data_IF_852812856620
#
_entry.id   IF_852812856620
#
_cell.length_a   1.000
_cell.length_b   1.000
_cell.length_c   1.000
_cell.angle_alpha   90.00
_cell.angle_beta   90.00
_cell.angle_gamma   90.00
#
_symmetry.space_group_name_H-M   'P 1'
#
loop_
_entity.id
_entity.type
_entity.pdbx_description
1 polymer ?
#
# COMPACT_ATOMS: atom_id res chain seq x y z
N UNK A 1 -9.66 6.47 -13.67
CA UNK A 1 -8.20 6.14 -14.72
C UNK A 1 -8.44 7.32 -15.66
N UNK A 2 -9.30 7.61 -16.61
CA UNK A 2 -9.15 8.29 -17.46
C UNK A 2 -9.43 10.09 -17.28
N UNK A 3 -10.19 10.44 -16.21
CA UNK A 3 -10.07 11.40 -15.66
C UNK A 3 -9.03 11.94 -14.93
N UNK A 4 -8.46 10.74 -13.79
CA UNK A 4 -7.01 11.08 -13.45
C UNK A 4 -5.94 11.36 -14.07
N UNK A 5 -5.96 10.24 -15.08
CA UNK A 5 -5.28 10.69 -16.31
C UNK A 5 -4.70 11.79 -16.74
N UNK A 6 -5.94 12.52 -17.49
CA UNK A 6 -6.08 13.91 -17.92
C UNK A 6 -5.76 14.91 -17.01
N UNK A 7 -6.14 14.58 -15.67
CA UNK A 7 -5.14 15.41 -14.18
C UNK A 7 -3.99 15.72 -14.01
N UNK A 8 -3.41 14.67 -14.05
CA UNK A 8 -1.62 14.31 -14.39
C UNK A 8 -1.23 14.70 -15.53
N UNK A 9 -1.62 14.64 -16.69
CA UNK A 9 -1.29 15.75 -17.79
C UNK A 9 -1.13 17.20 -17.72
N UNK A 10 -2.43 17.53 -16.92
CA UNK A 10 -2.74 19.23 -16.54
C UNK A 10 -1.41 19.39 -15.84
N UNK A 11 -1.69 18.61 -14.62
CA UNK A 11 -0.70 18.70 -13.36
C UNK A 11 0.85 18.63 -14.15
N UNK A 12 1.55 17.89 -14.60
CA UNK A 12 2.66 17.71 -15.14
C UNK A 12 2.90 19.19 -16.82
N UNK A 13 2.01 19.55 -17.07
CA UNK A 13 2.16 20.68 -17.76
C UNK A 13 2.76 21.92 -17.34
N UNK A 14 1.61 21.85 -15.95
CA UNK A 14 1.97 23.46 -14.92
C UNK A 14 3.30 23.09 -14.26
N UNK A 15 3.91 21.99 -14.23
CA UNK A 15 4.93 21.95 -13.72
C UNK A 15 6.56 21.86 -14.24
N UNK A 16 6.30 21.49 -14.91
CA UNK A 16 7.64 22.10 -16.61
C UNK A 16 7.23 23.68 -16.45
N UNK A 17 5.98 24.18 -16.87
CA UNK A 17 6.22 26.07 -16.84
C UNK A 17 7.08 26.67 -15.21
N UNK A 18 6.74 25.75 -14.50
CA UNK A 18 7.09 26.18 -12.78
C UNK A 18 8.60 25.78 -13.20
N UNK A 19 9.18 24.58 -13.63
CA UNK A 19 10.11 24.43 -13.63
C UNK A 19 11.27 25.34 -14.68
N UNK A 20 10.99 25.88 -15.47
CA UNK A 20 11.31 26.83 -16.20
C UNK A 20 11.19 28.42 -15.85
N UNK A 21 10.37 28.82 -14.95
CA UNK A 21 10.47 29.99 -14.42
C UNK A 21 11.65 30.04 -12.76
N UNK A 22 11.56 28.62 -12.37
CA UNK A 22 11.92 28.34 -11.02
C UNK A 22 14.50 28.73 -11.67
N UNK A 23 14.04 27.46 -12.87
CA UNK A 23 15.27 28.08 -13.83
C UNK A 23 16.31 29.33 -14.12
N UNK A 24 15.10 30.10 -14.85
CA UNK A 24 15.43 31.58 -15.63
C UNK A 24 15.45 32.61 -13.69
N UNK A 25 14.77 32.28 -12.98
CA UNK A 25 15.04 33.25 -12.06
C UNK A 25 15.96 32.64 -10.68
N UNK A 26 17.07 31.64 -11.52
CA UNK A 26 18.04 30.81 -10.60
C UNK A 26 17.84 30.34 -9.17
N UNK A 27 16.49 30.05 -8.94
CA UNK A 27 16.04 29.92 -7.65
C UNK A 27 16.43 27.70 -7.54
N UNK A 28 17.08 27.73 -7.15
CA UNK A 28 17.69 26.39 -6.65
C UNK A 28 16.85 25.53 -5.88
N UNK A 29 15.73 26.31 -5.00
CA UNK A 29 14.57 24.94 -4.03
C UNK A 29 13.59 25.27 -4.52
N UNK A 30 13.32 26.47 -5.35
CA UNK A 30 12.29 26.14 -6.57
C UNK A 30 12.41 25.08 -7.42
N UNK A 31 13.57 25.11 -7.99
CA UNK A 31 14.06 23.89 -8.90
C UNK A 31 13.70 22.47 -8.49
N UNK A 32 14.52 22.27 -7.07
CA UNK A 32 14.32 21.09 -6.19
C UNK A 32 13.13 20.41 -6.19
N UNK A 33 12.10 21.53 -5.61
CA UNK A 33 10.92 21.59 -5.51
C UNK A 33 9.62 20.81 -6.44
N UNK A 34 10.49 21.25 -7.58
CA UNK A 34 9.41 21.07 -8.88
C UNK A 34 9.79 20.27 -9.18
N UNK A 35 10.72 19.52 -9.45
CA UNK A 35 11.31 18.05 -9.43
C UNK A 35 11.03 17.08 -8.83
N UNK A 36 11.07 17.42 -7.44
CA UNK A 36 10.43 16.78 -6.33
C UNK A 36 8.41 16.23 -6.80
N UNK A 37 8.34 17.43 -7.58
CA UNK A 37 6.85 17.38 -7.46
C UNK A 37 6.86 16.22 -8.91
N UNK A 38 7.57 16.14 -9.98
CA UNK A 38 7.46 15.81 -11.27
C UNK A 38 7.52 14.52 -10.63
N UNK A 39 8.73 14.13 -9.39
CA UNK A 39 8.67 12.58 -10.11
C UNK A 39 7.93 12.03 -8.95
N UNK A 40 6.59 12.58 -7.77
CA UNK A 40 5.96 12.05 -7.43
C UNK A 40 4.71 11.97 -8.41
N UNK A 41 4.58 12.49 -9.75
CA UNK A 41 3.29 12.73 -10.56
C UNK A 41 3.89 11.42 -11.56
N UNK A 42 5.16 11.43 -11.98
CA UNK A 42 5.73 10.21 -12.44
C UNK A 42 5.61 8.69 -11.76
N UNK A 43 6.00 8.73 -10.84
CA UNK A 43 5.41 7.50 -9.70
C UNK A 43 4.50 7.10 -9.79
N UNK A 44 3.28 8.04 -9.79
CA UNK A 44 2.03 7.78 -9.48
C UNK A 44 1.21 7.17 -10.93
N UNK A 45 2.34 7.84 -11.57
CA UNK A 45 1.79 7.61 -13.62
C UNK A 45 2.55 5.96 -13.64
N UNK A 46 3.06 5.78 -13.32
CA UNK A 46 3.81 4.45 -13.07
C UNK A 46 5.52 4.77 -14.17
N UNK A 47 5.81 5.83 -14.80
CA UNK A 47 6.34 6.23 -15.23
C UNK A 47 7.67 5.88 -14.50
N UNK A 48 8.19 4.33 -14.35
CA UNK A 48 9.23 4.19 -13.47
C UNK A 48 10.78 4.72 -13.43
N UNK A 49 11.07 4.63 -14.81
CA UNK A 49 12.15 5.28 -14.93
C UNK A 49 12.67 6.82 -14.64
N UNK A 50 11.42 7.70 -15.10
CA UNK A 50 11.39 8.88 -15.27
C UNK A 50 11.50 9.07 -13.44
N UNK A 51 11.19 8.42 -12.52
CA UNK A 51 10.69 8.83 -11.18
C UNK A 51 11.49 8.69 -10.91
N UNK A 52 12.36 7.36 -11.21
CA UNK A 52 13.59 6.90 -10.36
C UNK A 52 14.84 8.40 -10.80
N UNK A 53 14.90 8.64 -12.41
CA UNK A 53 16.09 9.76 -12.29
C UNK A 53 15.44 10.73 -11.58
N UNK A 54 14.14 11.47 -11.06
CA UNK A 54 14.31 12.72 -10.98
C UNK A 54 13.94 12.55 -9.56
N UNK A 55 13.89 11.63 -8.49
CA UNK A 55 14.03 11.30 -7.19
C UNK A 55 15.25 11.26 -7.04
N UNK A 56 16.50 10.50 -7.56
CA UNK A 56 18.04 10.63 -7.78
C UNK A 56 18.71 12.00 -7.61
N UNK A 57 18.14 12.84 -8.85
CA UNK A 57 18.27 13.92 -8.97
C UNK A 57 18.23 14.91 -7.67
N UNK A 58 16.96 14.82 -7.08
CA UNK A 58 16.02 15.94 -6.14
C UNK A 58 17.44 15.23 -4.97
N UNK A 59 17.34 14.03 -4.68
CA UNK A 59 18.16 13.36 -3.52
C UNK A 59 19.52 13.81 -3.23
N UNK A 60 20.50 13.91 -4.47
CA UNK A 60 21.41 13.94 -4.91
C UNK A 60 21.74 15.97 -4.47
N UNK A 61 20.70 16.42 -5.08
CA UNK A 61 20.73 18.02 -4.85
C UNK A 61 20.51 18.47 -3.43
N UNK A 62 19.84 17.89 -2.75
CA UNK A 62 19.60 18.37 -1.28
C UNK A 62 20.80 17.47 -0.15
N UNK A 63 21.03 16.32 -0.85
CA UNK A 63 22.31 15.82 -0.02
C UNK A 63 23.42 16.68 -0.04
N UNK A 64 23.52 17.29 -1.41
CA UNK A 64 24.68 17.92 -1.45
C UNK A 64 24.83 19.29 -0.85
N UNK A 65 23.37 19.81 -0.34
CA UNK A 65 23.64 20.60 0.28
C UNK A 65 23.51 20.83 1.54
N UNK A 66 23.57 19.56 2.44
CA UNK A 66 24.40 19.67 3.76
C UNK A 66 22.77 18.75 4.48
N UNK A 67 21.44 18.54 3.82
CA UNK A 67 20.99 17.84 4.82
C UNK A 67 21.04 16.60 5.11
N UNK A 68 21.06 16.22 6.48
CA UNK A 68 20.84 14.80 6.44
C UNK A 68 20.67 13.70 5.99
N UNK A 69 21.45 12.50 6.18
CA UNK A 69 20.58 11.06 5.30
C UNK A 69 19.11 10.75 6.07
N UNK A 70 19.29 11.10 7.48
CA UNK A 70 18.22 10.77 8.12
C UNK A 70 17.12 11.75 8.35
N UNK A 71 17.02 13.02 7.39
CA UNK A 71 15.93 13.09 7.21
C UNK A 71 14.45 13.06 6.40
N UNK A 72 13.82 13.43 6.92
CA UNK A 72 12.00 12.45 6.69
C UNK A 72 12.25 12.83 4.94
N UNK A 73 12.51 13.71 4.33
CA UNK A 73 12.27 13.71 3.28
C UNK A 73 13.86 12.69 2.05
N UNK A 74 15.33 12.56 3.14
CA UNK A 74 15.95 11.43 2.01
C UNK A 74 14.74 10.22 2.57
N UNK A 75 14.27 9.93 3.78
CA UNK A 75 13.67 8.51 3.84
C UNK A 75 12.30 8.31 2.74
N UNK A 76 11.35 9.35 2.37
CA UNK A 76 10.32 9.13 2.12
C UNK A 76 10.72 9.21 0.41
N UNK A 77 11.72 9.76 -0.33
CA UNK A 77 12.61 9.55 -1.35
C UNK A 77 12.99 7.87 -2.07
N UNK A 78 14.06 7.66 -1.06
CA UNK A 78 14.86 6.29 -0.94
C UNK A 78 13.57 4.89 -0.32
N UNK A 79 12.01 5.32 0.14
CA UNK A 79 10.98 4.76 0.13
C UNK A 79 10.39 4.48 -1.20
N UNK A 80 10.00 5.34 -1.94
CA UNK A 80 9.56 5.38 -2.87
C UNK A 80 10.78 5.10 -4.42
N UNK A 81 11.72 4.70 -4.23
CA UNK A 81 13.02 4.28 -4.78
C UNK A 81 13.18 3.18 -4.64
N UNK A 82 12.89 2.34 -3.43
CA UNK A 82 12.80 1.04 -3.39
C UNK A 82 11.47 0.65 -3.83
N UNK A 83 10.16 1.22 -3.91
CA UNK A 83 8.88 0.56 -4.79
C UNK A 83 9.42 0.53 -5.93
N UNK A 84 9.67 1.45 -6.52
CA UNK A 84 10.44 1.55 -8.02
C UNK A 84 11.48 0.07 -8.27
N UNK A 85 12.16 0.20 -7.64
CA UNK A 85 13.46 -0.86 -7.72
C UNK A 85 12.30 -2.31 -7.77
N UNK A 86 11.18 -2.31 -6.62
CA UNK A 86 10.36 -3.87 -6.90
C UNK A 86 9.61 -3.70 -8.10
N UNK A 87 9.09 -2.76 -8.21
CA UNK A 87 8.49 -2.98 -9.71
C UNK A 87 9.06 -3.18 -10.89
N UNK A 88 10.25 -2.75 -11.12
CA UNK A 88 11.50 -3.30 -12.04
C UNK A 88 12.49 -4.75 -11.53
N UNK A 89 11.59 -5.11 -10.46
CA UNK A 89 12.08 -6.44 -9.72
C UNK A 89 14.02 -6.57 -10.01
N UNK A 90 14.25 -5.13 -9.49
CA UNK A 90 15.50 -5.02 -9.16
C UNK A 90 15.88 -5.44 -7.13
N UNK A 91 15.34 -6.80 -6.78
CA UNK A 91 15.22 -6.99 -5.48
C UNK A 91 16.00 -6.97 -4.88
N UNK A 92 17.29 -6.63 -5.14
CA UNK A 92 18.84 -6.20 -4.11
C UNK A 92 18.44 -5.09 -3.47
N UNK A 93 18.16 -4.15 -4.48
CA UNK A 93 18.27 -2.72 -4.80
C UNK A 93 16.67 -2.51 -3.69
N UNK A 94 15.47 -2.92 -4.12
CA UNK A 94 14.70 -2.82 -3.42
C UNK A 94 14.61 -3.17 -1.56
N UNK A 95 15.63 -4.07 -1.33
CA UNK A 95 15.06 -4.83 -0.31
C UNK A 95 16.64 -3.49 0.19
N UNK A 96 18.09 -3.16 -0.26
CA UNK A 96 18.25 -2.47 0.30
C UNK A 96 17.73 -0.81 0.61
N UNK A 97 17.21 -0.45 0.01
CA UNK A 97 16.17 0.90 -0.13
C UNK A 97 15.32 0.61 1.28
N UNK A 98 14.10 -0.65 1.18
CA UNK A 98 13.50 -1.00 2.87
C UNK A 98 13.92 -0.92 3.58
N UNK A 99 15.41 -1.62 3.60
CA UNK A 99 16.28 -1.72 5.39
C UNK A 99 17.08 -0.26 5.81
N UNK A 100 16.92 0.45 4.58
CA UNK A 100 17.22 1.97 4.69
C UNK A 100 16.40 2.65 5.49
N UNK A 101 15.35 2.86 5.23
CA UNK A 101 14.62 3.46 5.22
C UNK A 101 13.76 2.88 7.04
N UNK A 102 13.76 1.37 7.13
CA UNK A 102 13.63 1.22 8.35
C UNK A 102 14.52 1.23 9.53
N UNK A 103 15.53 1.23 9.44
CA UNK A 103 16.49 1.48 10.54
C UNK A 103 17.14 3.21 10.48
N UNK A 104 16.44 4.00 9.55
CA UNK A 104 16.67 5.39 10.25
C UNK A 104 15.04 5.90 10.54
N UNK A 105 14.39 5.58 10.16
CA UNK A 105 12.53 5.48 11.14
C UNK A 105 12.54 4.90 12.28
N UNK A 106 13.25 3.95 12.77
CA UNK A 106 13.13 3.02 14.03
C UNK A 106 13.32 3.51 15.12
N UNK A 107 14.23 4.48 14.77
CA UNK A 107 15.09 5.34 15.85
C UNK A 107 14.52 6.40 16.19
N UNK A 108 13.64 7.09 14.94
CA UNK A 108 13.14 8.40 15.15
C UNK A 108 12.01 8.05 15.38
N UNK A 109 11.14 6.72 15.32
CA UNK A 109 9.57 6.70 15.71
C UNK A 109 9.75 6.55 17.45
N UNK A 110 10.86 5.88 18.06
CA UNK A 110 10.78 5.78 19.68
C UNK A 110 10.93 7.00 20.59
N UNK A 111 9.59 7.45 20.59
CA UNK A 111 9.35 8.49 22.10
C UNK A 111 8.33 9.63 20.79
N UNK A 112 8.72 9.30 19.95
CA UNK A 112 8.34 10.74 18.98
C UNK A 112 6.63 10.64 19.13
N UNK A 113 5.91 12.05 18.58
CA UNK A 113 4.74 12.16 18.56
C UNK A 113 4.43 12.91 17.51
N UNK A 114 5.23 13.00 16.42
CA UNK A 114 5.51 13.64 15.26
C UNK A 114 4.79 12.67 13.93
N UNK A 115 3.06 13.19 13.99
CA UNK A 115 2.74 12.62 12.90
C UNK A 115 3.12 12.33 11.81
N UNK A 116 4.12 13.39 10.92
CA UNK A 116 5.41 12.83 9.64
C UNK A 116 5.61 11.60 9.78
N UNK A 117 6.63 11.77 11.02
CA UNK A 117 7.38 10.42 11.05
C UNK A 117 6.77 9.03 11.05
N UNK A 118 5.39 9.41 12.02
CA UNK A 118 4.61 7.56 12.28
C UNK A 118 3.51 7.39 10.91
N UNK A 119 3.18 8.22 9.98
CA UNK A 119 2.74 8.46 8.58
C UNK A 119 3.91 7.50 8.26
N UNK A 120 5.25 8.07 7.76
CA UNK A 120 6.36 7.71 6.97
C UNK A 120 6.61 5.92 7.71
N UNK A 121 6.47 5.74 8.69
CA UNK A 121 6.91 4.66 9.43
C UNK A 121 5.75 3.61 9.08
N UNK A 122 4.67 4.01 9.22
CA UNK A 122 3.33 2.73 8.85
C UNK A 122 3.23 2.56 7.94
N UNK A 123 3.78 3.43 6.57
CA UNK A 123 3.52 3.28 4.92
C UNK A 123 4.99 2.41 4.75
N UNK A 124 5.95 2.29 5.30
CA UNK A 124 7.33 1.89 5.14
C UNK A 124 6.94 0.33 5.82
N UNK A 125 6.61 0.20 7.01
CA UNK A 125 6.17 -1.21 7.65
C UNK A 125 5.18 -1.76 6.82
N UNK A 126 4.05 -1.32 5.92
CA UNK A 126 2.78 -2.12 5.32
C UNK A 126 3.86 -2.18 3.89
N UNK A 127 4.25 -1.32 3.61
CA UNK A 127 5.50 -1.78 1.74
C UNK A 127 6.33 -2.56 1.78
N UNK A 128 7.06 -2.50 2.85
CA UNK A 128 8.20 -3.74 3.22
C UNK A 128 7.50 -5.18 3.42
N UNK A 129 6.52 -4.99 4.45
CA UNK A 129 6.21 -6.07 4.91
C UNK A 129 5.31 -7.00 3.15
N UNK A 130 4.48 -6.46 2.11
CA UNK A 130 4.01 -6.48 1.02
C UNK A 130 5.15 -7.13 -0.10
N UNK A 131 6.66 -6.00 0.09
CA UNK A 131 7.49 -7.07 -0.45
C UNK A 131 8.15 -8.12 -0.25
N UNK A 132 8.37 -8.38 0.97
CA UNK A 132 8.36 -9.32 2.07
C UNK A 132 7.73 -10.70 1.94
N UNK A 133 6.22 -10.19 1.60
CA UNK A 133 5.12 -11.65 0.97
C UNK A 133 5.47 -12.02 -0.03
N UNK A 134 6.04 -11.13 -1.38
CA UNK A 134 6.35 -11.55 -2.52
C UNK A 134 7.61 -12.12 -2.56
N UNK A 135 8.13 -12.50 -1.95
CA UNK A 135 9.60 -13.25 -1.87
C UNK A 135 9.10 -14.19 -0.45
N UNK A 136 8.33 -14.43 -0.29
CA UNK A 136 7.79 -16.20 0.47
C UNK A 136 8.31 -15.93 1.71
N UNK A 137 8.79 -14.38 2.42
CA UNK A 137 9.32 -14.41 3.79
C UNK A 137 7.69 -13.96 4.98
N UNK A 138 7.01 -15.18 5.02
CA UNK A 138 6.02 -14.96 5.59
C UNK A 138 5.66 -14.51 7.21
N UNK A 139 6.95 -14.95 7.95
CA UNK A 139 6.78 -14.37 9.21
C UNK A 139 7.03 -13.10 9.30
N UNK A 140 8.31 -12.84 8.14
CA UNK A 140 8.70 -11.12 8.78
C UNK A 140 7.61 -10.38 7.72
N UNK A 141 6.78 -10.81 6.76
CA UNK A 141 5.90 -9.57 6.01
C UNK A 141 4.65 -9.82 7.70
N UNK A 142 4.66 -11.01 8.39
CA UNK A 142 3.37 -10.70 9.22
C UNK A 142 3.83 -9.88 10.29
N UNK A 143 4.97 -10.10 11.14
CA UNK A 143 5.67 -9.16 11.89
C UNK A 143 5.32 -7.64 11.33
N UNK A 144 5.54 -7.37 10.22
CA UNK A 144 5.26 -5.50 9.60
C UNK A 144 4.33 -5.41 9.45
N UNK A 145 3.36 -6.43 8.48
CA UNK A 145 1.88 -5.89 9.10
C UNK A 145 1.49 -5.75 10.12
N UNK A 146 1.61 -6.20 11.28
CA UNK A 146 1.32 -6.38 12.40
C UNK A 146 1.83 -4.89 13.32
N UNK A 147 2.95 -4.64 12.84
CA UNK A 147 2.97 -3.12 13.55
C UNK A 147 2.65 -2.11 12.58
N UNK A 148 2.47 -2.04 10.96
CA UNK A 148 2.02 -1.47 10.05
C UNK A 148 0.40 -1.09 10.64
N UNK A 149 -0.81 -1.73 10.91
CA UNK A 149 -1.85 -2.14 11.50
C UNK A 149 -1.77 -1.13 12.93
N UNK A 150 -1.14 -1.53 13.88
CA UNK A 150 -0.76 -0.98 15.11
C UNK A 150 -0.58 0.98 14.70
N UNK A 151 -0.04 1.39 13.85
CA UNK A 151 0.59 2.47 13.57
C UNK A 151 -0.65 3.48 13.15
N UNK A 152 -1.23 2.58 12.12
CA UNK A 152 -2.84 3.18 11.64
C UNK A 152 -3.96 3.09 12.17
N UNK A 153 -4.10 2.40 13.73
CA UNK A 153 -4.90 2.21 14.33
C UNK A 153 -4.51 3.92 15.04
N UNK A 154 -3.21 3.46 15.32
CA UNK A 154 -2.88 5.24 16.36
C UNK A 154 -3.13 6.14 15.51
N UNK A 155 -2.55 6.12 14.23
CA UNK A 155 -3.20 7.14 13.54
C UNK A 155 -4.24 7.95 12.86
N UNK A 156 -4.55 6.69 12.25
CA UNK A 156 -6.38 6.85 11.69
C UNK A 156 -7.19 6.50 12.73
N UNK A 157 -7.21 5.67 13.91
CA UNK A 157 -8.59 5.36 14.79
C UNK A 157 -8.40 3.28 13.96
N UNK A 158 -9.51 3.14 14.64
CA UNK A 158 -10.02 1.65 14.71
C UNK A 158 -11.02 1.57 13.24
N UNK A 159 -11.14 2.60 12.46
CA UNK A 159 -12.30 2.50 11.13
C UNK A 159 -11.48 3.12 10.28
N UNK A 160 -11.02 2.79 9.54
CA UNK A 160 -10.58 3.64 8.32
C UNK A 160 -10.30 2.57 7.53
N UNK A 161 -10.22 2.78 5.88
CA UNK A 161 -10.10 1.84 5.00
C UNK A 161 -8.53 1.64 5.06
N UNK A 162 -7.54 1.78 5.23
CA UNK A 162 -6.25 1.28 5.72
C UNK A 162 -6.24 0.14 6.55
N UNK A 163 -6.88 0.51 7.85
CA UNK A 163 -6.65 -0.03 8.89
C UNK A 163 -7.72 -1.41 7.85
N UNK A 164 -8.93 -1.55 7.38
CA UNK A 164 -9.80 -2.55 6.64
C UNK A 164 -8.39 -3.73 5.72
N UNK A 165 -7.68 -2.64 5.04
CA UNK A 165 -6.53 -3.13 4.00
C UNK A 165 -5.55 -4.23 4.64
N UNK A 166 -4.93 -3.67 6.22
CA UNK A 166 -4.02 -4.33 6.61
C UNK A 166 -4.75 -5.86 7.72
N UNK A 167 -6.05 -5.36 8.16
CA UNK A 167 -6.11 -6.63 8.50
C UNK A 167 -6.75 -7.73 7.39
N UNK A 168 -6.94 -7.21 6.28
CA UNK A 168 -7.07 -8.28 5.27
C UNK A 168 -5.53 -9.07 5.23
N UNK A 169 -4.73 -8.12 4.89
CA UNK A 169 -3.37 -8.95 4.71
C UNK A 169 -2.88 -9.39 5.51
N UNK A 170 -2.85 -9.55 6.83
CA UNK A 170 -2.70 -9.62 8.44
C UNK A 170 -3.27 -11.42 8.04
N UNK A 171 -4.41 -10.85 7.85
CA UNK A 171 -5.70 -12.70 7.53
C UNK A 171 -5.05 -13.56 6.13
N UNK A 172 -4.56 -12.89 5.26
CA UNK A 172 -3.95 -13.43 4.23
C UNK A 172 -2.76 -14.25 4.69
N UNK A 173 -1.60 -13.22 4.77
CA UNK A 173 -0.84 -13.99 5.78
C UNK A 173 -0.75 -15.03 6.51
N UNK A 174 -1.57 -14.80 7.61
CA UNK A 174 -1.66 -16.12 8.41
C UNK A 174 -2.45 -17.05 7.86
N UNK A 175 -3.12 -16.89 6.88
CA UNK A 175 -3.66 -18.36 6.26
C UNK A 175 -2.60 -18.82 5.65
N UNK A 176 -1.16 -18.42 4.99
CA UNK A 176 -0.66 -18.84 4.40
C UNK A 176 0.58 -19.19 5.35
N UNK A 177 0.63 -18.98 6.47
CA UNK A 177 1.53 -19.69 7.41
C UNK A 177 0.80 -21.12 7.87
N UNK A 178 -0.24 -21.14 7.40
CA UNK A 178 -0.80 -22.46 8.37
C UNK A 178 -2.15 -21.49 9.21
N UNK A 179 -2.28 -20.96 9.90
CA UNK A 179 -2.41 -20.47 10.88
C UNK A 179 -3.82 -19.67 10.77
N UNK A 180 -4.72 -20.20 10.79
CA UNK A 180 -6.44 -20.67 10.28
C UNK A 180 -6.42 -19.82 10.94
N UNK A 181 -6.16 -20.11 12.44
CA UNK A 181 -7.65 -19.36 13.18
C UNK A 181 -7.05 -17.51 13.56
N UNK A 182 -6.03 -17.29 13.29
CA UNK A 182 -5.75 -16.19 13.40
C UNK A 182 -6.24 -15.45 11.97
N UNK A 183 -5.92 -16.17 11.14
CA UNK A 183 -6.74 -15.78 9.56
C UNK A 183 -8.28 -15.53 9.45
N UNK A 184 -8.85 -16.57 10.51
CA UNK A 184 -10.26 -15.98 10.12
C UNK A 184 -10.71 -14.62 11.35
N UNK A 185 -9.80 -14.90 12.23
CA UNK A 185 -9.74 -13.39 13.15
C UNK A 185 -9.82 -12.30 13.01
N UNK A 186 -8.31 -12.04 11.83
CA UNK A 186 -8.54 -10.67 11.04
C UNK A 186 -9.30 -10.07 10.03
N UNK A 187 -9.70 -11.67 9.24
CA UNK A 187 -10.64 -11.42 7.93
C UNK A 187 -12.09 -10.95 8.12
N UNK A 188 -12.07 -11.62 9.67
CA UNK A 188 -13.97 -11.24 10.47
C UNK A 188 -13.75 -9.67 10.77
N UNK A 189 -12.57 -8.88 11.57
CA UNK A 189 -12.27 -7.99 12.01
C UNK A 189 -12.34 -7.13 10.52
N UNK A 190 -11.65 -7.37 9.77
CA UNK A 190 -11.66 -6.83 8.60
C UNK A 190 -13.02 -6.58 8.13
N UNK A 191 -13.80 -7.77 7.33
CA UNK A 191 -15.18 -7.74 7.24
C UNK A 191 -16.08 -6.61 8.30
N UNK A 192 -15.94 -6.68 9.95
CA UNK A 192 -16.97 -5.62 10.69
C UNK A 192 -15.95 -4.67 10.62
N UNK A 193 -15.14 -3.83 10.31
CA UNK A 193 -14.55 -2.66 10.42
C UNK A 193 -15.24 -2.09 9.18
N UNK A 194 -14.87 -2.62 8.06
CA UNK A 194 -15.28 -2.29 6.46
C UNK A 194 -17.17 -2.02 6.56
N UNK A 195 -17.69 -2.49 7.50
CA UNK A 195 -19.42 -2.04 7.12
C UNK A 195 -19.40 -1.00 7.53
N UNK A 196 -18.40 -0.41 8.31
CA UNK A 196 -18.88 1.03 8.98
C UNK A 196 -18.50 2.21 8.00
N UNK A 197 -17.88 1.80 6.61
CA UNK A 197 -17.31 2.11 5.48
C UNK A 197 -17.98 2.38 3.95
N UNK A 198 -19.05 3.04 4.01
CA UNK A 198 -19.99 2.58 3.16
C UNK A 198 -19.15 2.88 1.04
N UNK A 199 -18.33 4.12 1.63
CA UNK A 199 -17.66 4.21 0.29
C UNK A 199 -16.64 3.45 -0.43
N UNK A 200 -16.16 2.51 0.24
CA UNK A 200 -14.58 1.63 0.20
C UNK A 200 -15.12 0.47 -0.94
N UNK A 201 -14.84 1.06 -2.03
CA UNK A 201 -15.32 0.11 -3.27
C UNK A 201 -14.50 -1.12 -3.53
N UNK A 202 -13.52 -1.17 -3.27
CA UNK A 202 -12.66 -2.72 -3.25
C UNK A 202 -12.76 -3.11 -1.62
N UNK A 203 -14.13 -3.12 -0.91
CA UNK A 203 -14.61 -4.06 0.30
C UNK A 203 -14.71 -5.36 -0.32
N UNK A 204 -14.94 -5.51 -1.20
CA UNK A 204 -15.65 -7.23 -1.87
C UNK A 204 -14.67 -8.09 -2.11
N UNK A 205 -13.43 -7.78 -2.22
CA UNK A 205 -12.21 -8.89 -1.98
C UNK A 205 -11.73 -9.46 -0.55
N UNK A 206 -12.22 -8.39 0.13
CA UNK A 206 -12.16 -8.99 1.81
C UNK A 206 -13.26 -10.06 1.94
N UNK A 207 -14.72 -9.53 1.65
CA UNK A 207 -15.39 -10.66 1.80
C UNK A 207 -15.34 -11.95 1.12
N UNK A 208 -14.62 -11.82 -0.21
CA UNK A 208 -14.26 -13.66 -0.92
C UNK A 208 -13.17 -14.17 -0.13
N UNK A 209 -12.16 -13.41 -0.09
CA UNK A 209 -10.76 -14.21 0.92
C UNK A 209 -11.33 -14.49 2.06
N UNK A 210 -12.31 -14.20 3.14
CA UNK A 210 -12.98 -14.40 4.25
C UNK A 210 -13.66 -15.65 3.66
N UNK A 211 -14.30 -15.70 2.51
CA UNK A 211 -15.44 -16.60 2.07
C UNK A 211 -14.19 -18.22 1.78
N UNK A 212 -13.19 -17.45 0.73
CA UNK A 212 -12.15 -18.78 0.67
C UNK A 212 -11.30 -19.37 1.73
N UNK A 213 -11.57 -18.33 2.70
CA UNK A 213 -11.19 -19.37 3.94
C UNK A 213 -12.13 -20.62 4.46
N UNK A 214 -13.35 -20.24 4.80
CA UNK A 214 -14.14 -20.90 4.99
C UNK A 214 -14.81 -21.83 4.21
N UNK A 215 -14.16 -22.26 2.76
CA UNK A 215 -14.06 -23.13 1.67
C UNK A 215 -13.39 -24.37 2.40
N UNK A 216 -12.04 -23.49 2.82
CA UNK A 216 -10.73 -24.24 3.13
C UNK A 216 -11.11 -25.63 4.23
N UNK A 217 -11.78 -24.35 5.29
CA UNK A 217 -12.15 -25.20 6.37
C UNK A 217 -13.52 -26.02 6.30
N UNK A 218 -14.27 -26.54 4.98
CA UNK A 218 -15.33 -26.79 4.91
C UNK A 218 -16.42 -26.26 5.60
N UNK A 219 -16.75 -25.00 5.84
CA UNK A 219 -17.51 -24.13 6.63
C UNK A 219 -18.39 -23.73 5.47
N UNK A 220 -18.93 -24.11 4.79
CA UNK A 220 -19.61 -24.16 3.25
C UNK A 220 -20.67 -23.12 3.70
N UNK A 221 -21.35 -22.67 4.91
CA UNK A 221 -22.54 -21.95 4.83
C UNK A 221 -22.32 -20.58 5.41
N UNK A 222 -21.14 -20.35 6.19
CA UNK A 222 -20.23 -19.10 6.49
C UNK A 222 -19.53 -18.87 5.12
N UNK A 223 -19.03 -19.26 4.02
CA UNK A 223 -18.45 -18.92 2.87
C UNK A 223 -19.44 -18.92 1.88
N UNK A 224 -20.43 -19.50 1.72
CA UNK A 224 -21.40 -18.80 1.05
C UNK A 224 -21.77 -17.76 1.01
N UNK A 225 -22.12 -17.36 2.27
CA UNK A 225 -22.96 -16.05 3.06
C UNK A 225 -21.74 -14.92 2.97
N UNK A 226 -20.58 -15.34 2.62
CA UNK A 226 -19.25 -14.27 2.82
C UNK A 226 -19.08 -13.66 1.36
N UNK A 227 -19.02 -14.75 0.43
CA UNK A 227 -19.51 -14.75 -1.15
C UNK A 227 -19.97 -13.99 -1.72
N UNK A 228 -21.10 -14.05 -0.98
CA UNK A 228 -22.42 -13.24 -1.83
C UNK A 228 -22.53 -11.92 -1.07
N UNK A 229 -22.13 -11.86 0.08
CA UNK A 229 -22.11 -10.29 0.85
C UNK A 229 -21.00 -9.85 -0.43
N UNK A 230 -19.77 -10.07 -0.51
CA UNK A 230 -18.78 -9.62 -1.65
C UNK A 230 -19.36 -9.45 -3.18
N UNK A 231 -20.08 -10.26 -3.56
CA UNK A 231 -21.01 -10.15 -4.68
C UNK A 231 -21.76 -8.71 -4.77
N UNK A 232 -22.52 -8.97 -3.22
CA UNK A 232 -23.47 -7.88 -3.75
C UNK A 232 -22.97 -6.29 -3.37
N UNK A 233 -21.87 -6.20 -2.75
CA UNK A 233 -20.82 -5.16 -2.48
C UNK A 233 -19.89 -4.46 -3.92
N UNK A 234 -19.88 -5.68 -4.52
CA UNK A 234 -18.90 -5.22 -5.91
C UNK A 234 -20.13 -4.62 -6.37
N UNK A 235 -21.38 -5.33 -6.80
CA UNK A 235 -22.19 -4.86 -7.38
C UNK A 235 -22.65 -3.36 -7.39
N UNK A 236 -22.52 -2.74 -5.82
CA UNK A 236 -22.69 -1.72 -5.56
C UNK A 236 -21.89 -0.42 -5.50
N UNK A 237 -20.98 -0.76 -5.60
CA UNK A 237 -19.61 -0.32 -6.13
C UNK A 237 -19.69 -0.08 -7.86
N UNK A 238 -20.23 -0.83 -8.07
CA UNK A 238 -19.84 -1.10 -9.81
C UNK A 238 -18.41 -1.75 -10.22
N UNK A 239 -18.02 -2.71 -9.03
CA UNK A 239 -16.71 -3.00 -8.90
C UNK A 239 -16.46 -4.85 -9.88
N UNK A 240 -16.40 -4.35 -11.34
CA UNK A 240 -16.30 -5.26 -12.31
C UNK A 240 -15.71 -6.92 -11.74
N UNK A 241 -13.95 -6.42 -11.06
CA UNK A 241 -13.16 -7.37 -10.87
C UNK A 241 -14.01 -7.71 -9.47
N UNK A 242 -14.13 -7.45 -8.55
CA UNK A 242 -14.98 -7.50 -7.31
C UNK A 242 -16.36 -8.63 -7.66
N UNK A 243 -16.61 -7.82 -8.38
CA UNK A 243 -17.61 -9.16 -8.92
C UNK A 243 -17.39 -10.46 -10.06
N UNK A 244 -16.38 -10.67 -10.62
CA UNK A 244 -15.35 -11.42 -11.30
C UNK A 244 -15.14 -12.27 -10.28
N UNK A 245 -14.64 -12.20 -9.08
CA UNK A 245 -14.12 -12.59 -7.89
C UNK A 245 -14.95 -13.27 -6.65
N UNK A 246 -15.84 -12.49 -6.80
CA UNK A 246 -16.87 -13.23 -5.87
C UNK A 246 -17.72 -14.37 -6.76
N UNK A 247 -18.08 -14.15 -8.27
CA UNK A 247 -18.39 -14.82 -8.94
C UNK A 247 -17.59 -16.51 -9.05
N UNK A 248 -16.42 -16.56 -8.90
CA UNK A 248 -15.31 -17.39 -9.01
C UNK A 248 -15.69 -18.08 -7.58
N UNK A 249 -15.49 -17.35 -6.32
CA UNK A 249 -15.19 -18.11 -5.00
C UNK A 249 -17.11 -18.88 -5.04
N UNK A 250 -18.33 -18.18 -5.93
CA UNK A 250 -19.43 -18.84 -5.45
C UNK A 250 -19.34 -20.59 -6.52
N UNK A 251 -18.59 -20.09 -7.65
CA UNK A 251 -18.40 -21.40 -8.39
C UNK A 251 -17.69 -22.51 -7.87
N UNK A 252 -16.31 -21.86 -7.14
CA UNK A 252 -15.87 -22.91 -6.38
C UNK A 252 -16.88 -23.79 -5.05
N UNK A 253 -17.26 -22.92 -4.56
CA UNK A 253 -18.40 -23.67 -3.52
C UNK A 253 -19.34 -24.99 -3.70
N UNK A 254 -19.44 -24.11 -5.20
CA UNK A 254 -20.80 -25.26 -5.78
C UNK A 254 -19.72 -26.80 -6.00
N UNK A 255 -18.69 -26.66 -6.18
CA UNK A 255 -18.08 -28.02 -6.79
C UNK A 255 -17.81 -28.78 -4.99
N UNK A 256 -17.84 -28.28 -4.03
CA UNK A 256 -18.18 -28.51 -2.54
C UNK A 256 -19.55 -28.99 -2.62
N UNK A 257 -20.39 -28.66 -2.78
CA UNK A 257 -21.56 -29.09 -2.30
C UNK A 257 -22.53 -29.83 -3.43
N UNK A 258 -21.83 -30.38 -4.63
CA UNK A 258 -22.27 -31.00 -5.13
C UNK A 258 -22.09 -32.98 -5.14
N UNK A 259 -20.79 -32.91 -4.20
CA UNK A 259 -20.26 -34.34 -4.13
C UNK A 259 -20.92 -34.46 -2.50
#
# INVERSE_FOLDING_TARGET
LMIQHDEFKGAEQMLHVALRLAQQTQNSDGITYVHDLLANVAFTQGELDKAEILFKDVMQRVLSQGTPQDDLKIIHMSLKLAKIYEQKHDWPKAEEGYKFCMKHLDKQVQGSEDEDVLMLWGMTLDWYARFLHEQNRLDEAFTNYKKAYEMCVRLNGEVHEQTVILLNDLGTISFLRGDNDNAILYMTKAVETGRHLPNMADFSSVYVNLGNIYIQKEMYDEAQKNCREGQKNAKRHKNEEGMKEATICLEELKNFLKK
#
